data_IF_955882675682
#
_entry.id   IF_955882675682
#
_cell.length_a   1.000
_cell.length_b   1.000
_cell.length_c   1.000
_cell.angle_alpha   90.00
_cell.angle_beta   90.00
_cell.angle_gamma   90.00
#
_symmetry.space_group_name_H-M   'P 1'
#
loop_
_entity.id
_entity.type
_entity.pdbx_description
1 polymer ?
#
# COMPACT_ATOMS: atom_id res chain seq x y z
N UNK A 1 47.82 -16.26 -0.70
CA UNK A 1 47.10 -15.08 -0.78
C UNK A 1 45.95 -14.55 -1.24
N UNK A 2 45.19 -15.88 -1.71
CA UNK A 2 44.14 -15.66 -2.17
C UNK A 2 42.20 -15.35 -1.14
N UNK A 3 42.78 -16.14 -0.66
CA UNK A 3 41.63 -16.82 0.24
C UNK A 3 41.02 -15.61 1.36
N UNK A 4 42.41 -14.76 1.83
CA UNK A 4 42.69 -13.61 2.64
C UNK A 4 41.88 -12.60 1.93
N UNK A 5 42.11 -12.24 0.55
CA UNK A 5 41.50 -11.42 0.21
C UNK A 5 39.51 -11.69 -0.69
N UNK A 6 39.78 -13.23 -0.65
CA UNK A 6 38.48 -13.15 -0.68
C UNK A 6 37.48 -12.88 0.36
N UNK A 7 37.64 -13.39 1.77
CA UNK A 7 37.51 -13.23 2.98
C UNK A 7 36.91 -11.88 3.33
N UNK A 8 37.96 -11.14 3.33
CA UNK A 8 37.42 -8.93 3.46
C UNK A 8 36.99 -8.83 2.42
N UNK A 9 36.96 -9.53 0.79
CA UNK A 9 35.52 -9.37 -0.07
C UNK A 9 34.00 -9.56 0.53
N UNK A 10 34.27 -10.81 1.17
CA UNK A 10 33.13 -10.87 1.37
C UNK A 10 32.33 -10.52 3.03
N UNK A 11 33.54 -9.56 3.57
CA UNK A 11 33.30 -8.95 5.20
C UNK A 11 32.57 -7.54 4.39
N UNK A 12 32.80 -7.19 3.23
CA UNK A 12 32.46 -6.19 2.63
C UNK A 12 31.18 -6.17 1.50
N UNK A 13 30.97 -7.47 1.38
CA UNK A 13 29.71 -7.46 0.74
C UNK A 13 28.37 -7.76 1.81
N UNK A 14 29.06 -8.14 3.07
CA UNK A 14 28.07 -8.21 4.29
C UNK A 14 27.93 -6.42 4.41
N UNK A 15 26.91 -6.13 4.02
CA UNK A 15 25.72 -5.09 4.19
C UNK A 15 26.18 -3.61 4.76
N UNK A 16 26.43 -3.16 3.57
CA UNK A 16 25.74 -2.04 3.31
C UNK A 16 24.46 -1.80 3.50
N UNK A 17 24.18 -2.09 4.40
CA UNK A 17 22.10 -1.88 4.95
C UNK A 17 22.55 -0.51 5.32
N UNK A 18 21.17 0.42 5.03
CA UNK A 18 21.20 1.32 4.79
C UNK A 18 21.39 1.76 6.21
N UNK A 19 22.18 2.60 6.81
CA UNK A 19 22.33 2.35 8.87
C UNK A 19 21.17 3.80 8.81
N UNK A 20 20.09 3.81 9.24
CA UNK A 20 19.52 5.15 9.53
C UNK A 20 20.07 4.95 10.94
N UNK A 21 21.03 5.66 11.02
CA UNK A 21 21.87 5.25 12.98
C UNK A 21 21.23 6.16 13.43
N UNK A 22 19.91 6.52 13.60
CA UNK A 22 19.11 7.70 14.39
C UNK A 22 17.62 6.31 14.59
N UNK A 23 17.67 5.28 13.61
CA UNK A 23 16.20 4.41 13.75
C UNK A 23 16.81 3.34 14.44
N UNK A 24 16.05 3.43 15.55
CA UNK A 24 15.91 2.43 16.70
C UNK A 24 15.29 0.73 16.12
N UNK A 25 14.34 0.90 16.21
CA UNK A 25 13.13 0.15 15.85
C UNK A 25 12.14 0.82 14.65
N UNK A 26 11.91 -0.17 13.67
CA UNK A 26 11.28 -0.23 12.65
C UNK A 26 9.86 -1.00 12.53
N UNK A 27 8.55 -1.00 12.42
CA UNK A 27 7.58 -1.50 12.24
C UNK A 27 6.81 -1.32 11.50
N UNK A 28 6.68 -2.37 10.14
CA UNK A 28 5.20 -1.93 9.25
C UNK A 28 4.50 -2.85 9.16
N UNK A 29 3.25 -2.41 9.87
CA UNK A 29 1.49 -3.62 9.60
C UNK A 29 0.75 -2.73 8.67
N UNK A 30 0.84 -4.32 7.88
CA UNK A 30 -0.38 -3.50 6.35
C UNK A 30 -1.50 -4.55 6.66
N UNK A 31 -2.76 -4.00 6.53
CA UNK A 31 -3.92 -4.89 6.83
C UNK A 31 -4.91 -4.41 6.06
N UNK A 32 -5.57 -5.31 5.37
CA UNK A 32 -6.60 -5.10 4.45
C UNK A 32 -7.94 -5.79 4.95
N UNK A 33 -9.08 -5.04 5.54
CA UNK A 33 -10.62 -4.86 5.99
C UNK A 33 -11.77 -4.77 5.37
N UNK A 34 -12.93 -4.81 5.37
CA UNK A 34 -14.38 -4.85 4.79
C UNK A 34 -14.40 -6.02 4.08
N UNK A 35 -15.63 -5.91 3.55
CA UNK A 35 -16.08 -7.07 2.49
C UNK A 35 -16.24 -6.36 0.93
N UNK A 36 -16.50 -7.89 0.12
CA UNK A 36 -16.65 -7.23 -1.51
C UNK A 36 -15.77 -6.58 -2.38
N UNK A 37 -16.33 -5.60 -3.24
CA UNK A 37 -15.37 -4.81 -3.81
C UNK A 37 -14.62 -3.23 -2.94
N UNK A 38 -15.46 -3.30 -1.96
CA UNK A 38 -15.04 -1.90 -1.37
C UNK A 38 -14.24 -2.02 -0.05
N UNK A 39 -13.14 -1.89 -0.17
CA UNK A 39 -12.03 -2.59 0.80
C UNK A 39 -11.55 -1.24 1.62
N UNK A 40 -10.65 -1.25 2.92
CA UNK A 40 -10.12 -0.23 3.86
C UNK A 40 -8.93 -0.92 3.78
N UNK A 41 -7.54 -0.30 3.31
CA UNK A 41 -6.24 -0.29 3.53
C UNK A 41 -6.18 0.34 4.70
N UNK A 42 -5.59 0.00 5.48
CA UNK A 42 -4.66 0.08 6.91
C UNK A 42 -3.23 -0.10 6.64
N UNK A 43 -2.09 0.45 7.27
CA UNK A 43 -0.91 0.64 7.08
C UNK A 43 -0.45 1.54 8.46
N UNK A 44 0.11 1.01 9.21
CA UNK A 44 0.43 1.20 10.96
C UNK A 44 1.94 0.95 10.63
N UNK A 45 2.52 2.56 10.82
CA UNK A 45 3.87 2.58 11.19
C UNK A 45 4.43 2.85 12.10
N UNK A 46 5.41 2.40 12.75
CA UNK A 46 5.82 2.69 13.75
C UNK A 46 7.46 2.78 13.70
N UNK A 47 7.72 3.82 14.14
CA UNK A 47 9.39 4.43 14.49
C UNK A 47 9.68 4.76 15.45
N UNK A 48 10.79 4.34 15.62
CA UNK A 48 11.45 4.57 17.17
C UNK A 48 12.67 5.30 16.57
N UNK A 49 12.95 6.30 17.18
CA UNK A 49 14.74 6.93 17.01
C UNK A 49 15.46 7.21 18.18
N UNK A 50 16.49 6.87 18.07
CA UNK A 50 17.33 6.76 19.13
C UNK A 50 18.00 9.05 19.46
N UNK A 51 17.88 9.30 18.42
CA UNK A 51 18.94 10.56 18.68
C UNK A 51 17.53 11.69 18.62
N UNK A 52 18.06 12.88 18.68
CA UNK A 52 17.15 14.39 18.61
C UNK A 52 17.05 14.25 17.36
N UNK A 53 16.45 14.06 16.52
CA UNK A 53 16.23 14.27 15.21
C UNK A 53 15.59 16.09 14.82
N UNK A 54 16.33 16.59 13.87
CA UNK A 54 15.81 18.06 13.54
C UNK A 54 14.30 17.58 12.56
N UNK A 55 14.26 18.67 12.18
CA UNK A 55 12.41 18.73 11.61
C UNK A 55 12.53 17.72 10.41
N UNK A 56 12.11 16.65 10.20
CA UNK A 56 11.64 15.93 9.48
C UNK A 56 10.22 15.62 8.97
N UNK A 57 10.20 15.38 7.97
CA UNK A 57 9.36 15.23 6.70
C UNK A 57 8.90 13.58 6.38
N UNK A 58 7.94 12.97 6.98
CA UNK A 58 7.33 11.34 6.40
C UNK A 58 6.60 11.34 4.88
N UNK A 59 7.19 10.58 3.96
CA UNK A 59 6.35 9.90 2.66
C UNK A 59 6.28 8.36 2.67
N UNK A 60 4.93 8.00 2.31
CA UNK A 60 4.87 6.94 2.16
C UNK A 60 4.62 6.74 0.83
N UNK A 61 5.33 6.07 -0.07
CA UNK A 61 5.32 5.23 -1.16
C UNK A 61 4.04 4.05 -1.17
N UNK A 62 3.28 4.23 -1.64
CA UNK A 62 2.21 2.90 -1.71
C UNK A 62 2.28 2.26 -3.46
N UNK A 63 2.61 1.59 -3.80
CA UNK A 63 2.07 0.94 -4.85
C UNK A 63 1.07 0.51 -4.88
N UNK A 64 -0.10 0.58 -5.84
CA UNK A 64 -1.56 -0.21 -5.93
C UNK A 64 -1.31 -0.71 -7.46
N UNK A 65 -1.53 -2.39 -7.18
CA UNK A 65 -1.39 -3.10 -8.01
C UNK A 65 -2.77 -2.54 -8.72
N UNK A 66 -3.22 -3.47 -10.32
CA UNK A 66 -3.87 -2.81 -12.12
C UNK A 66 -4.88 -3.34 -11.32
N UNK A 67 -5.60 -4.20 -10.30
CA UNK A 67 -6.70 -4.26 -10.04
C UNK A 67 -7.37 -3.55 -9.03
N UNK A 68 -6.63 -2.49 -8.62
CA UNK A 68 -7.23 -1.92 -7.22
C UNK A 68 -7.22 -0.21 -7.92
N UNK A 69 -8.58 0.55 -7.57
CA UNK A 69 -8.21 2.09 -7.48
C UNK A 69 -8.70 2.29 -6.52
N UNK A 70 -8.34 3.61 -6.45
CA UNK A 70 -8.33 4.65 -5.58
C UNK A 70 -9.38 6.03 -6.02
N UNK A 71 -9.83 6.55 -5.40
CA UNK A 71 -10.30 7.75 -5.56
C UNK A 71 -9.74 9.02 -4.96
N UNK A 72 -9.44 10.17 -5.60
CA UNK A 72 -8.60 11.59 -5.01
C UNK A 72 -9.52 11.93 -4.01
N UNK A 73 -10.78 12.03 -4.18
CA UNK A 73 -11.95 13.14 -3.23
C UNK A 73 -11.62 12.13 -1.54
N UNK A 74 -11.92 10.85 -2.01
CA UNK A 74 -11.85 9.90 -0.66
C UNK A 74 -10.42 9.52 0.10
N UNK A 75 -9.51 9.85 -0.88
CA UNK A 75 -8.46 10.03 -0.10
C UNK A 75 -8.22 11.37 0.72
N UNK A 76 -8.33 12.87 0.08
CA UNK A 76 -8.65 13.56 0.32
C UNK A 76 -8.94 14.11 1.48
N UNK A 77 -10.17 13.47 1.70
CA UNK A 77 -11.15 13.61 3.02
C UNK A 77 -10.61 12.73 3.84
N UNK A 78 -10.59 11.65 3.72
CA UNK A 78 -9.48 10.61 4.81
C UNK A 78 -8.58 10.64 5.14
N UNK A 79 -7.77 10.95 4.62
CA UNK A 79 -6.44 11.68 5.08
C UNK A 79 -5.80 13.24 5.10
N UNK A 80 -7.22 14.28 5.51
CA UNK A 80 -6.96 15.76 5.89
C UNK A 80 -5.76 16.01 6.35
N UNK A 81 -4.77 15.03 7.36
CA UNK A 81 -3.21 15.39 7.49
C UNK A 81 -2.21 15.14 6.84
N UNK A 82 -2.47 14.77 5.62
CA UNK A 82 -1.68 14.72 4.70
C UNK A 82 -1.52 15.39 3.47
N UNK A 83 -0.51 15.40 2.43
CA UNK A 83 -0.06 15.45 0.90
C UNK A 83 -0.44 14.34 0.39
N UNK A 84 -1.24 14.35 -0.94
CA UNK A 84 -1.40 13.24 -1.56
C UNK A 84 -1.18 13.54 -2.92
N UNK A 85 -0.39 12.65 -3.52
CA UNK A 85 -0.28 12.42 -5.06
C UNK A 85 -0.54 11.32 -5.77
N UNK A 86 -1.34 11.00 -6.85
CA UNK A 86 -1.68 10.11 -7.11
C UNK A 86 -1.19 9.99 -8.38
N UNK A 87 -0.51 8.74 -8.84
CA UNK A 87 0.68 8.79 -10.28
C UNK A 87 0.41 7.75 -10.93
N UNK A 88 -0.28 7.88 -12.39
CA UNK A 88 -0.22 5.97 -12.91
C UNK A 88 1.36 5.71 -13.66
N UNK A 89 1.46 4.46 -12.71
CA UNK A 89 2.84 4.01 -13.30
C UNK A 89 3.22 2.78 -14.19
N UNK A 90 4.34 2.51 -15.06
CA UNK A 90 4.43 2.09 -15.80
C UNK A 90 3.96 2.18 -17.39
N UNK A 91 4.00 1.49 -18.26
CA UNK A 91 3.23 1.63 -19.54
C UNK A 91 1.81 1.24 -19.98
N UNK A 92 1.47 0.31 -18.72
CA UNK A 92 -0.22 0.15 -18.29
C UNK A 92 -0.49 1.37 -17.31
N UNK A 93 -1.35 1.95 -18.28
CA UNK A 93 -1.97 3.29 -17.03
C UNK A 93 -2.89 2.47 -16.15
N UNK A 94 -2.86 1.15 -15.62
CA UNK A 94 -3.52 0.48 -14.88
C UNK A 94 -2.72 0.20 -13.87
N UNK A 95 -1.62 0.21 -13.35
CA UNK A 95 -1.38 0.16 -11.81
C UNK A 95 -0.97 1.83 -11.76
N UNK A 96 -1.17 1.98 -10.57
CA UNK A 96 -1.20 3.26 -9.69
C UNK A 96 0.34 3.77 -8.41
N UNK A 97 0.62 4.51 -8.28
CA UNK A 97 1.69 4.52 -7.20
C UNK A 97 0.75 6.07 -6.69
N UNK A 98 0.54 5.79 -5.34
CA UNK A 98 -0.23 6.79 -4.54
C UNK A 98 1.24 7.06 -3.37
N UNK A 99 1.21 8.44 -3.60
CA UNK A 99 2.40 9.45 -2.30
C UNK A 99 1.40 9.92 -1.41
N UNK A 100 2.20 9.81 -0.03
CA UNK A 100 1.72 10.19 0.91
C UNK A 100 2.48 10.98 1.88
N UNK A 101 2.39 12.73 1.63
CA UNK A 101 3.38 13.13 2.87
C UNK A 101 2.24 13.89 3.98
N UNK A 102 3.08 13.15 5.10
CA UNK A 102 2.72 13.97 6.37
C UNK A 102 2.90 15.34 6.42
N UNK A 103 1.86 16.29 6.59
CA UNK A 103 2.11 17.68 6.69
C UNK A 103 2.80 18.40 8.00
N UNK A 104 2.60 17.28 9.07
CA UNK A 104 2.90 17.98 10.45
C UNK A 104 4.39 17.49 10.34
N UNK A 105 5.46 18.54 10.22
CA UNK A 105 6.79 17.89 10.97
C UNK A 105 6.67 17.41 11.87
N UNK A 106 8.27 16.80 12.04
CA UNK A 106 8.87 16.00 13.28
C UNK A 106 9.68 16.62 13.76
N UNK A 107 9.93 16.70 15.40
CA UNK A 107 11.09 17.80 15.66
C UNK A 107 11.27 16.63 17.34
N UNK A 108 12.96 16.47 17.24
CA UNK A 108 12.84 15.63 18.95
C UNK A 108 13.22 14.17 18.75
N UNK A 109 13.85 13.41 19.62
CA UNK A 109 14.00 12.01 19.97
C UNK A 109 11.87 11.35 20.24
N UNK A 110 11.72 10.63 19.28
CA UNK A 110 10.23 10.20 19.43
C UNK A 110 10.44 8.71 18.83
N UNK A 111 9.31 8.00 19.52
CA UNK A 111 7.84 6.89 18.48
C UNK A 111 7.25 7.74 17.93
N UNK A 112 7.35 7.30 16.86
CA UNK A 112 6.59 7.57 15.73
C UNK A 112 5.14 6.55 15.60
N UNK A 113 4.00 6.93 16.07
CA UNK A 113 2.96 5.86 15.48
C UNK A 113 2.49 6.49 14.24
N UNK A 114 2.27 6.52 12.99
CA UNK A 114 1.86 6.76 12.00
C UNK A 114 0.78 5.53 11.44
N UNK A 115 -0.24 5.93 11.24
CA UNK A 115 -1.19 5.20 10.59
C UNK A 115 -1.95 5.99 9.76
N UNK A 116 -2.01 5.33 8.48
CA UNK A 116 -2.94 5.24 7.09
C UNK A 116 -3.95 4.76 7.54
N UNK A 117 -5.43 5.35 7.19
CA UNK A 117 -6.43 4.44 6.35
C UNK A 117 -7.33 4.83 5.70
N UNK A 118 -7.53 4.13 4.51
CA UNK A 118 -8.45 4.55 3.44
C UNK A 118 -9.29 3.71 2.80
N UNK A 119 -9.80 4.04 2.08
CA UNK A 119 -11.11 3.28 1.10
C UNK A 119 -9.66 2.86 -0.23
N UNK A 120 -10.06 1.58 -0.49
CA UNK A 120 -9.66 1.32 -1.91
C UNK A 120 -10.78 0.48 -2.55
N UNK A 121 -10.64 0.44 -4.33
CA UNK A 121 -11.91 -0.38 -4.63
C UNK A 121 -11.00 -1.16 -5.50
N UNK A 122 -11.77 -2.37 -5.64
CA UNK A 122 -11.03 -3.59 -6.35
C UNK A 122 -12.31 -3.87 -7.39
N UNK A 123 -11.36 -3.74 -8.98
CA UNK A 123 -11.93 -4.47 -9.87
C UNK A 123 -12.55 -5.49 -10.03
N UNK A 124 -13.70 -6.09 -10.25
CA UNK A 124 -14.31 -7.43 -10.56
C UNK A 124 -13.41 -8.51 -11.24
N UNK A 125 -13.08 -9.51 -10.92
CA UNK A 125 -11.76 -10.60 -11.51
C UNK A 125 -12.89 -11.03 -12.93
N UNK A 126 -11.80 -10.70 -13.99
CA UNK A 126 -12.43 -11.39 -14.76
C UNK A 126 -12.16 -12.87 -15.08
N UNK A 127 -13.27 -13.67 -15.71
CA UNK A 127 -12.82 -14.93 -15.68
C UNK A 127 -11.85 -16.08 -15.64
N UNK A 128 -11.11 -15.42 -16.11
CA UNK A 128 -9.68 -15.72 -16.56
C UNK A 128 -8.76 -15.19 -15.75
N UNK A 129 -8.61 -14.49 -14.72
CA UNK A 129 -7.81 -13.80 -14.25
C UNK A 129 -7.60 -14.43 -12.86
N UNK A 130 -6.68 -14.43 -12.07
CA UNK A 130 -6.44 -14.80 -10.28
C UNK A 130 -7.53 -13.71 -9.69
N UNK A 131 -8.11 -14.60 -8.91
CA UNK A 131 -9.21 -14.16 -7.86
C UNK A 131 -8.03 -13.38 -6.35
N UNK A 132 -6.89 -13.51 -6.26
CA UNK A 132 -6.26 -12.91 -5.57
C UNK A 132 -5.57 -11.33 -6.23
N UNK A 133 -5.48 -10.55 -5.07
CA UNK A 133 -4.39 -9.15 -5.50
C UNK A 133 -3.25 -9.48 -4.07
N UNK A 134 -2.25 -9.30 -5.23
CA UNK A 134 -1.04 -8.98 -3.82
C UNK A 134 -0.64 -7.42 -4.20
N UNK A 135 -0.59 -6.67 -2.85
CA UNK A 135 -0.04 -5.80 -1.86
C UNK A 135 1.00 -5.76 -1.37
N UNK A 136 2.17 -4.87 -2.44
CA UNK A 136 3.63 -4.71 -1.95
C UNK A 136 3.08 -3.86 -0.36
N UNK A 137 4.34 -4.03 0.50
CA UNK A 137 5.07 -3.37 1.89
C UNK A 137 4.66 -1.88 1.46
N UNK A 138 4.66 -1.18 1.75
CA UNK A 138 4.83 0.66 1.45
C UNK A 138 6.51 1.15 1.55
N UNK A 139 6.85 2.01 0.45
CA UNK A 139 8.32 2.01 1.24
C UNK A 139 8.08 3.31 1.64
N UNK A 140 9.37 3.64 2.88
CA UNK A 140 9.17 5.13 3.52
C UNK A 140 10.19 6.01 3.56
N UNK A 141 9.65 6.49 3.16
CA UNK A 141 10.97 7.94 3.06
C UNK A 141 10.82 8.70 3.95
N UNK A 142 12.04 9.76 4.14
CA UNK A 142 12.14 11.04 4.91
C UNK A 142 13.29 11.61 4.49
N UNK A 143 12.69 13.12 4.60
CA UNK A 143 13.06 14.40 4.33
C UNK A 143 13.77 15.25 5.50
N UNK A 144 14.89 15.09 5.53
CA UNK A 144 15.18 16.01 7.13
C UNK A 144 16.35 16.67 7.21
N UNK A 145 15.98 17.90 7.93
CA UNK A 145 17.04 19.11 7.70
C UNK A 145 18.37 18.01 8.42
N UNK A 146 19.60 18.88 7.85
CA UNK A 146 20.64 18.77 8.19
C UNK A 146 21.78 16.96 7.74
N UNK A 147 20.70 16.44 7.11
CA UNK A 147 20.99 15.40 6.40
C UNK A 147 21.81 14.20 7.41
N UNK A 148 21.08 14.13 8.59
CA UNK A 148 21.44 12.78 9.46
C UNK A 148 21.30 11.47 9.11
N UNK A 149 20.97 11.08 7.55
CA UNK A 149 20.89 9.54 7.05
C UNK A 149 22.51 9.15 6.08
N UNK A 150 23.42 8.42 6.96
CA UNK A 150 24.22 8.05 6.13
C UNK A 150 23.96 7.19 5.67
N UNK A 151 24.43 6.32 4.40
CA UNK A 151 24.40 4.87 3.55
C UNK A 151 23.17 4.81 3.36
N UNK A 152 22.17 5.52 2.91
CA UNK A 152 20.93 5.71 3.05
C UNK A 152 20.85 5.73 1.33
N UNK A 153 19.75 5.01 0.41
CA UNK A 153 19.55 5.40 -0.97
C UNK A 153 18.76 6.64 -1.10
N UNK A 154 18.75 7.20 -2.39
CA UNK A 154 17.73 8.39 -2.40
C UNK A 154 16.47 7.75 -2.60
N UNK A 155 15.18 7.81 -2.33
CA UNK A 155 14.21 7.58 -2.60
C UNK A 155 13.95 7.89 -3.89
N UNK A 156 13.56 7.19 -5.37
CA UNK A 156 13.36 7.91 -6.78
C UNK A 156 11.46 8.15 -6.36
N UNK A 157 11.39 9.44 -6.20
CA UNK A 157 10.26 10.24 -6.52
C UNK A 157 9.74 10.33 -8.05
N UNK A 158 8.31 10.41 -8.42
CA UNK A 158 7.79 11.11 -9.65
C UNK A 158 8.34 12.51 -9.58
N UNK A 159 7.85 13.07 -10.89
CA UNK A 159 9.09 14.46 -11.02
C UNK A 159 7.82 15.02 -10.61
N UNK A 160 7.13 15.57 -9.21
CA UNK A 160 5.91 16.66 -8.92
C UNK A 160 6.56 17.15 -8.18
N UNK A 161 5.58 18.77 -8.02
CA UNK A 161 6.02 19.75 -7.21
C UNK A 161 5.91 19.42 -5.81
N UNK A 162 4.72 18.73 -5.26
CA UNK A 162 4.37 18.77 -4.13
C UNK A 162 5.02 17.38 -3.58
N UNK A 163 5.84 16.49 -4.29
CA UNK A 163 7.18 16.11 -3.73
C UNK A 163 8.23 15.95 -3.47
N UNK A 164 8.74 17.27 -3.62
CA UNK A 164 10.03 18.11 -3.71
C UNK A 164 10.21 17.93 -2.28
N UNK A 165 11.27 17.38 -1.93
CA UNK A 165 12.29 17.52 -0.61
C UNK A 165 12.12 18.88 -0.35
N UNK A 166 12.63 19.33 0.70
CA UNK A 166 12.50 20.44 1.29
C UNK A 166 14.01 21.01 1.49
N UNK A 167 14.61 19.89 2.49
CA UNK A 167 16.00 19.90 3.15
C UNK A 167 16.96 19.02 2.19
N UNK A 168 16.76 17.95 0.96
CA UNK A 168 17.63 18.11 0.04
C UNK A 168 17.34 17.01 -0.85
N UNK A 169 16.92 15.63 -0.20
CA UNK A 169 16.51 14.38 -0.78
C UNK A 169 15.82 13.54 0.50
N UNK A 170 14.77 12.58 -0.80
CA UNK A 170 13.91 12.12 0.03
C UNK A 170 15.02 10.54 0.14
N UNK A 171 15.16 10.42 1.25
CA UNK A 171 16.17 9.28 1.84
C UNK A 171 14.97 7.79 1.99
N UNK A 172 15.64 6.81 1.43
CA UNK A 172 14.81 5.54 2.12
C UNK A 172 15.24 5.05 2.58
N UNK A 173 14.28 5.12 4.01
CA UNK A 173 14.67 4.41 4.86
C UNK A 173 14.33 2.66 5.29
N UNK A 174 13.59 2.44 4.36
CA UNK A 174 13.24 0.87 4.11
C UNK A 174 12.75 0.62 2.47
N UNK A 175 13.55 -0.25 1.90
CA UNK A 175 12.81 -0.51 0.41
C UNK A 175 11.24 -1.49 1.33
N UNK A 176 10.64 -1.08 0.17
CA UNK A 176 9.63 -2.57 0.11
C UNK A 176 10.29 -3.97 0.17
N UNK A 177 9.46 -4.72 0.95
CA UNK A 177 10.01 -6.14 1.24
C UNK A 177 9.76 -7.25 0.56
N UNK A 178 10.22 -8.01 -0.07
CA UNK A 178 9.54 -8.82 -0.97
C UNK A 178 8.24 -9.96 -0.35
N UNK A 179 7.72 -9.74 0.61
CA UNK A 179 6.47 -9.79 1.42
C UNK A 179 5.82 -8.99 0.71
N UNK A 180 4.43 -9.86 0.13
CA UNK A 180 3.01 -9.19 -0.35
C UNK A 180 1.77 -9.96 0.59
N UNK A 181 0.78 -8.77 1.20
CA UNK A 181 -0.22 -9.07 2.12
C UNK A 181 -1.16 -9.71 0.21
N UNK A 182 -1.32 -10.65 1.02
CA UNK A 182 -2.48 -11.14 -0.68
C UNK A 182 -4.02 -11.26 -0.38
N UNK A 183 -4.72 -10.43 -0.76
CA UNK A 183 -6.48 -10.03 -0.45
C UNK A 183 -6.79 -11.00 -1.80
N UNK A 184 -8.08 -12.31 -1.38
CA UNK A 184 -8.87 -12.25 -2.16
C UNK A 184 -10.15 -11.34 -2.37
N UNK A 185 -10.36 -11.59 -3.38
CA UNK A 185 -11.35 -10.10 -4.21
C UNK A 185 -12.53 -10.89 -3.84
N UNK A 186 -13.26 -12.70 -3.74
CA UNK A 186 -14.21 -12.62 -2.84
C UNK A 186 -14.00 -13.44 -1.79
N UNK A 187 -14.30 -12.80 -0.57
CA UNK A 187 -14.37 -13.74 0.29
C UNK A 187 -15.52 -14.62 0.35
N UNK A 188 -15.52 -15.72 0.04
CA UNK A 188 -16.24 -16.80 0.51
C UNK A 188 -18.39 -16.46 -0.13
N UNK A 189 -17.97 -15.24 -0.70
CA UNK A 189 -19.35 -14.44 -1.15
C UNK A 189 -19.72 -16.05 -2.55
N UNK A 190 -21.11 -16.57 -1.76
CA UNK A 190 -21.75 -17.52 -2.47
C UNK A 190 -22.60 -16.29 -3.04
N UNK A 191 -22.16 -15.99 -4.78
CA UNK A 191 -22.92 -16.09 -5.35
C UNK A 191 -24.14 -16.89 -5.38
N UNK A 192 -25.15 -16.79 -4.96
CA UNK A 192 -26.25 -17.37 -5.01
C UNK A 192 -26.78 -17.83 -6.75
N UNK A 193 -26.45 -19.23 -7.17
CA UNK A 193 -26.70 -19.33 -8.39
C UNK A 193 -27.82 -18.89 -8.52
N UNK A 194 -28.51 -18.05 -8.99
CA UNK A 194 -29.25 -17.95 -9.54
C UNK A 194 -30.65 -18.68 -9.60
N UNK A 195 -31.76 -18.86 -8.83
CA UNK A 195 -32.18 -19.16 -7.89
C UNK A 195 -32.81 -20.14 -9.32
N UNK A 196 -32.30 -21.15 -9.25
CA UNK A 196 -33.30 -22.48 -9.83
C UNK A 196 -34.91 -22.86 -9.11
N UNK A 197 -34.36 -22.24 -7.86
CA UNK A 197 -35.59 -22.34 -6.79
C UNK A 197 -37.06 -21.34 -7.43
N UNK A 198 -36.69 -20.43 -7.52
CA UNK A 198 -37.09 -19.10 -8.22
C UNK A 198 -37.87 -19.68 -9.40
N UNK A 199 -36.90 -20.23 -10.69
CA UNK A 199 -37.81 -20.42 -11.55
C UNK A 199 -38.83 -21.80 -11.61
N UNK A 200 -38.39 -22.64 -10.58
CA UNK A 200 -39.56 -23.87 -10.16
C UNK A 200 -40.72 -22.88 -9.92
N UNK A 201 -40.59 -22.05 -8.75
CA UNK A 201 -41.79 -21.73 -8.03
C UNK A 201 -42.21 -21.31 -9.45
N UNK A 202 -42.13 -19.96 -10.46
CA UNK A 202 -42.78 -19.30 -11.40
C UNK A 202 -43.22 -20.19 -12.71
N UNK A 203 -42.23 -21.48 -12.83
CA UNK A 203 -42.76 -22.51 -14.10
C UNK A 203 -43.32 -23.15 -13.10
N UNK A 204 -44.27 -23.76 -11.97
CA UNK A 204 -44.96 -24.52 -11.02
C UNK A 204 -46.48 -23.21 -11.06
N UNK A 205 -46.15 -22.25 -10.88
CA UNK A 205 -47.30 -21.22 -11.05
C UNK A 205 -47.65 -20.56 -12.24
N UNK A 206 -47.09 -21.11 -13.26
CA UNK A 206 -47.43 -20.81 -14.78
C UNK A 206 -48.35 -22.26 -14.84
N UNK A 207 -47.56 -23.30 -14.97
CA UNK A 207 -48.45 -24.54 -14.72
C UNK A 207 -49.91 -24.86 -14.21
N UNK A 208 -50.22 -23.89 -13.24
CA UNK A 208 -51.07 -24.05 -12.27
C UNK A 208 -52.33 -22.97 -12.74
N UNK A 209 -51.92 -21.64 -13.37
CA UNK A 209 -52.76 -20.80 -13.83
C UNK A 209 -53.36 -21.64 -15.47
N UNK A 210 -52.56 -22.37 -16.23
CA UNK A 210 -52.55 -22.85 -17.53
C UNK A 210 -54.26 -23.60 -17.02
N UNK A 211 -53.84 -24.49 -16.04
CA UNK A 211 -54.55 -25.88 -16.01
C UNK A 211 -56.03 -25.07 -15.40
N UNK A 212 -56.06 -23.84 -14.53
CA UNK A 212 -57.66 -23.36 -13.90
C UNK A 212 -57.96 -22.62 -15.13
N UNK A 213 -57.54 -22.39 -16.18
CA UNK A 213 -58.09 -21.52 -17.25
C UNK A 213 -58.41 -22.23 -18.68
N UNK A 214 -58.23 -23.36 -18.60
CA UNK A 214 -58.63 -24.70 -19.43
C UNK A 214 -59.83 -25.46 -19.06
N UNK A 215 -59.90 -25.47 -17.93
CA UNK A 215 -61.06 -25.96 -16.95
C UNK A 215 -62.70 -24.99 -16.62
#
# INVERSE_FOLDING_TARGET
MGIFRLLILCVFILRKSCVFSILQRHETEMKITGSGLHRTLQIQTFNQVKSRISTCRLLHKIELPESVLVHEHELETTLADYNILIVPTGNNALSTTVYVIRKKKFSSTFEMKDQLKFPIHLYAPKKSSSPFVNFEYPTIGFDCENNHMTNCSALTVHNDSTLKPVFGKWMTAIKSSSKFLKLNIFNGERFEQFAWHSCFILLALVVFSAYYITF
#
